data_IF_967762017726
#
_entry.id   IF_967762017726
#
_cell.length_a   1.000
_cell.length_b   1.000
_cell.length_c   1.000
_cell.angle_alpha   90.00
_cell.angle_beta   90.00
_cell.angle_gamma   90.00
#
_symmetry.space_group_name_H-M   'P 1'
#
loop_
_entity.id
_entity.type
_entity.pdbx_description
1 polymer ?
#
# COMPACT_ATOMS: atom_id res chain seq x y z
N UNK A 1 28.26 40.69 -56.96
CA UNK A 1 27.06 40.16 -57.05
C UNK A 1 26.17 41.92 -56.48
N UNK A 2 25.97 42.90 -57.27
CA UNK A 2 25.64 44.31 -56.80
C UNK A 2 24.85 44.79 -56.63
N UNK A 3 24.23 45.91 -55.20
CA UNK A 3 23.51 46.64 -54.90
C UNK A 3 22.09 46.06 -55.33
N UNK A 4 21.80 45.60 -54.06
CA UNK A 4 19.88 45.90 -53.87
C UNK A 4 19.63 46.41 -53.17
N UNK A 5 20.25 46.80 -51.91
CA UNK A 5 19.99 47.42 -50.62
C UNK A 5 20.29 48.70 -50.20
N UNK A 6 20.80 49.75 -51.53
CA UNK A 6 20.64 51.13 -51.42
C UNK A 6 19.35 52.03 -51.17
N UNK A 7 18.01 51.56 -51.34
CA UNK A 7 16.67 52.31 -50.80
C UNK A 7 16.48 51.61 -49.94
N UNK A 8 16.80 50.94 -48.55
CA UNK A 8 16.02 50.89 -47.57
C UNK A 8 16.49 51.92 -46.18
N UNK A 9 14.91 51.95 -45.49
CA UNK A 9 15.32 52.86 -44.32
C UNK A 9 16.36 52.73 -43.47
N UNK A 10 16.99 53.35 -43.09
CA UNK A 10 17.97 53.02 -42.00
C UNK A 10 17.44 51.89 -40.89
N UNK A 11 16.35 52.12 -40.22
CA UNK A 11 15.55 51.58 -38.77
C UNK A 11 16.02 49.97 -39.59
N UNK A 12 15.54 49.98 -40.91
CA UNK A 12 15.31 48.26 -41.19
C UNK A 12 16.62 47.64 -41.31
N UNK A 13 18.13 48.48 -42.00
CA UNK A 13 19.18 47.97 -42.08
C UNK A 13 19.73 47.54 -40.68
N UNK A 14 19.36 48.49 -39.47
CA UNK A 14 19.50 48.19 -38.27
C UNK A 14 19.19 46.90 -37.40
N UNK A 15 17.84 46.80 -38.28
CA UNK A 15 17.00 46.05 -37.47
C UNK A 15 17.69 44.41 -38.65
N UNK A 16 17.48 44.23 -39.49
CA UNK A 16 18.22 43.46 -40.01
C UNK A 16 19.78 42.90 -39.74
N UNK A 17 20.60 43.78 -39.58
CA UNK A 17 21.92 43.44 -38.69
C UNK A 17 21.93 43.01 -37.83
N UNK A 18 20.98 43.40 -36.44
CA UNK A 18 20.45 42.75 -35.06
C UNK A 18 20.20 41.51 -35.32
N UNK A 19 19.01 41.70 -36.55
CA UNK A 19 18.39 40.15 -36.71
C UNK A 19 19.83 38.90 -37.41
N UNK A 20 20.70 39.42 -37.86
CA UNK A 20 21.58 38.21 -38.53
C UNK A 20 22.83 37.98 -37.46
N UNK A 21 23.02 38.72 -36.27
CA UNK A 21 23.92 38.87 -35.57
C UNK A 21 23.38 38.32 -34.50
N UNK A 22 22.36 38.03 -33.76
CA UNK A 22 21.22 37.66 -33.00
C UNK A 22 20.79 36.45 -33.14
N UNK A 23 20.11 36.08 -34.26
CA UNK A 23 19.08 35.44 -34.59
C UNK A 23 18.05 36.09 -34.94
N UNK A 24 16.73 35.57 -35.66
CA UNK A 24 15.39 36.03 -35.53
C UNK A 24 14.71 35.52 -34.71
N UNK A 25 14.52 36.60 -34.00
CA UNK A 25 13.08 36.35 -32.74
C UNK A 25 12.05 35.32 -33.45
N UNK A 26 11.45 35.71 -34.27
CA UNK A 26 10.25 35.00 -34.98
C UNK A 26 10.83 33.48 -35.24
N UNK A 27 12.04 33.04 -34.73
CA UNK A 27 12.12 31.33 -35.38
C UNK A 27 12.55 31.07 -34.05
N UNK A 28 11.57 30.20 -33.88
CA UNK A 28 11.53 29.36 -32.69
C UNK A 28 12.61 28.23 -32.74
N UNK A 29 13.72 28.24 -31.61
CA UNK A 29 14.81 27.19 -31.76
C UNK A 29 14.42 25.99 -31.27
N UNK A 30 14.98 25.33 -31.93
CA UNK A 30 14.23 23.47 -31.82
C UNK A 30 14.17 23.54 -30.17
N UNK A 31 15.35 23.50 -29.39
CA UNK A 31 15.14 23.67 -27.56
C UNK A 31 14.21 24.72 -27.14
N UNK A 32 13.67 25.64 -27.83
CA UNK A 32 12.54 26.49 -27.35
C UNK A 32 11.37 25.64 -27.91
N UNK A 33 11.11 24.97 -29.10
CA UNK A 33 9.92 23.96 -29.81
C UNK A 33 10.08 23.02 -28.42
N UNK A 34 10.86 22.42 -27.83
CA UNK A 34 11.24 21.25 -27.32
C UNK A 34 10.49 22.08 -25.88
N UNK A 35 10.92 22.89 -25.57
CA UNK A 35 10.26 23.35 -24.13
C UNK A 35 8.96 24.21 -24.27
N UNK A 36 8.44 24.55 -25.22
CA UNK A 36 6.70 24.85 -25.23
C UNK A 36 6.34 23.20 -25.50
N UNK A 37 6.40 21.94 -25.93
CA UNK A 37 6.22 20.65 -26.01
C UNK A 37 5.71 20.51 -24.75
N UNK A 38 6.78 20.52 -24.28
CA UNK A 38 7.29 19.91 -22.36
C UNK A 38 6.09 20.82 -21.78
N UNK A 39 5.66 22.16 -21.83
CA UNK A 39 4.72 22.94 -21.02
C UNK A 39 3.39 22.50 -21.33
N UNK A 40 3.55 22.46 -22.80
CA UNK A 40 2.14 22.08 -23.40
C UNK A 40 1.75 20.33 -22.73
N UNK A 41 2.91 19.43 -22.74
CA UNK A 41 2.66 18.11 -21.88
C UNK A 41 2.47 18.08 -21.03
N UNK A 42 2.20 19.47 -19.89
CA UNK A 42 2.37 19.80 -18.32
C UNK A 42 0.97 20.95 -18.21
N UNK A 43 0.47 20.91 -18.86
CA UNK A 43 -1.23 21.25 -18.94
C UNK A 43 -1.96 21.62 -18.07
N UNK A 44 -2.95 22.08 -17.15
CA UNK A 44 -3.48 21.13 -16.57
C UNK A 44 -4.75 20.81 -17.26
N UNK A 45 -5.59 19.26 -16.80
CA UNK A 45 -7.00 18.92 -17.66
C UNK A 45 -6.53 18.42 -18.93
N UNK A 46 -5.13 17.75 -19.08
CA UNK A 46 -4.53 17.13 -20.26
C UNK A 46 -5.28 15.80 -20.56
N UNK A 47 -5.61 15.04 -21.30
CA UNK A 47 -5.81 13.98 -21.45
C UNK A 47 -4.75 12.84 -20.41
N UNK A 48 -5.60 12.29 -19.55
CA UNK A 48 -4.65 10.97 -18.42
C UNK A 48 -4.27 12.16 -17.36
N UNK A 49 -4.94 13.53 -17.23
CA UNK A 49 -4.64 13.88 -15.45
C UNK A 49 -5.97 14.16 -15.19
N UNK A 50 -6.95 13.73 -15.89
CA UNK A 50 -8.39 14.39 -15.19
C UNK A 50 -7.98 13.89 -13.82
N UNK A 51 -8.94 15.10 -12.59
CA UNK A 51 -8.63 14.55 -11.29
C UNK A 51 -9.38 13.14 -10.64
N UNK A 52 -8.33 12.09 -10.20
CA UNK A 52 -9.16 10.72 -10.16
C UNK A 52 -9.50 10.95 -8.50
N UNK A 53 -10.21 10.47 -8.27
CA UNK A 53 -10.59 10.19 -6.57
C UNK A 53 -8.87 8.94 -5.73
N UNK A 54 -8.89 10.03 -4.65
CA UNK A 54 -7.56 9.62 -4.14
C UNK A 54 -7.82 7.65 -4.06
N UNK A 55 -8.59 7.19 -3.41
CA UNK A 55 -9.01 5.78 -3.20
C UNK A 55 -8.79 5.11 -4.80
N UNK A 56 -8.69 5.53 -6.37
CA UNK A 56 -8.72 4.97 -7.14
C UNK A 56 -7.29 5.11 -7.18
N UNK A 57 -6.81 6.15 -6.93
CA UNK A 57 -4.79 6.08 -7.57
C UNK A 57 -4.46 5.02 -6.38
N UNK A 58 -4.91 5.13 -4.89
CA UNK A 58 -4.33 4.57 -3.95
C UNK A 58 -4.93 2.83 -4.92
N UNK A 59 -5.77 2.67 -5.05
CA UNK A 59 -5.93 1.12 -5.95
C UNK A 59 -5.21 0.86 -6.75
N UNK A 60 -4.90 1.96 -7.72
CA UNK A 60 -4.13 1.63 -8.65
C UNK A 60 -2.48 0.92 -8.49
N UNK A 61 -2.26 2.05 -7.35
CA UNK A 61 -1.51 1.73 -6.69
C UNK A 61 -0.47 0.03 -6.19
N UNK A 62 -1.72 -0.37 -5.28
CA UNK A 62 -1.68 -1.09 -4.62
C UNK A 62 -1.52 -2.49 -5.73
N UNK A 63 -2.49 -2.53 -6.87
CA UNK A 63 -3.15 -3.44 -7.84
C UNK A 63 -1.18 -3.48 -8.67
N UNK A 64 -0.57 -2.25 -9.20
CA UNK A 64 0.75 -2.41 -9.62
C UNK A 64 1.88 -3.04 -8.72
N UNK A 65 1.80 -2.54 -7.51
CA UNK A 65 2.60 -3.26 -6.57
C UNK A 65 2.84 -4.50 -5.90
N UNK A 66 1.12 -5.24 -6.47
CA UNK A 66 0.69 -7.23 -6.36
C UNK A 66 0.62 -6.99 -4.93
N UNK A 67 0.27 -5.95 -4.23
CA UNK A 67 0.01 -5.48 -2.33
C UNK A 67 -1.83 -5.98 -2.21
N UNK A 68 -2.49 -5.95 -3.21
CA UNK A 68 -3.86 -6.79 -2.95
C UNK A 68 -4.13 -7.58 -1.84
N UNK A 69 -3.05 -9.00 -1.30
CA UNK A 69 -3.26 -10.08 -0.79
C UNK A 69 -2.88 -9.44 0.41
N UNK A 70 -1.52 -8.42 0.72
CA UNK A 70 -1.36 -8.54 1.96
C UNK A 70 -2.25 -6.83 2.33
N UNK A 71 -2.94 -6.31 1.50
CA UNK A 71 -3.97 -5.19 2.22
C UNK A 71 -5.53 -6.25 2.32
N UNK A 72 -5.50 -7.49 1.83
CA UNK A 72 -6.88 -8.03 2.30
C UNK A 72 -6.75 -9.05 3.53
N UNK A 73 -5.33 -9.42 3.78
CA UNK A 73 -4.58 -9.75 5.29
C UNK A 73 -4.65 -8.84 6.11
N UNK A 74 -4.63 -7.44 5.86
CA UNK A 74 -4.53 -6.41 7.04
C UNK A 74 -6.37 -5.92 7.16
N UNK A 75 -7.34 -6.39 6.29
CA UNK A 75 -8.24 -5.95 6.15
C UNK A 75 -8.97 -7.16 7.14
N UNK A 76 -8.73 -8.30 7.10
CA UNK A 76 -8.96 -9.53 8.07
C UNK A 76 -8.54 -9.01 9.73
N UNK A 77 -7.25 -8.73 10.05
CA UNK A 77 -7.06 -8.14 11.29
C UNK A 77 -7.98 -6.75 12.17
N UNK A 78 -8.30 -5.87 11.31
CA UNK A 78 -8.44 -4.27 11.11
C UNK A 78 -10.24 -5.23 11.63
N UNK A 79 -10.70 -5.78 10.64
CA UNK A 79 -12.55 -6.17 10.69
C UNK A 79 -12.90 -7.38 11.20
N UNK A 80 -11.68 -8.04 12.12
CA UNK A 80 -12.22 -9.10 13.12
C UNK A 80 -13.31 -9.03 14.27
N UNK A 81 -13.66 -7.93 14.52
CA UNK A 81 -14.79 -7.87 15.42
C UNK A 81 -16.68 -8.47 14.32
N UNK A 82 -16.04 -7.73 13.31
CA UNK A 82 -17.31 -7.77 12.49
C UNK A 82 -17.29 -9.64 12.05
N UNK A 83 -16.16 -9.71 11.88
CA UNK A 83 -15.99 -12.02 11.62
C UNK A 83 -16.41 -12.26 12.56
N UNK A 84 -16.12 -11.91 13.71
CA UNK A 84 -16.62 -13.39 14.63
C UNK A 84 -17.40 -12.99 15.65
N UNK A 85 -17.37 -11.50 15.30
CA UNK A 85 -19.07 -10.90 16.86
C UNK A 85 -18.20 -10.37 17.77
N UNK A 86 -18.99 -9.58 18.51
CA UNK A 86 -18.54 -8.92 19.69
C UNK A 86 -17.82 -9.67 20.75
N UNK A 87 -18.68 -10.83 21.10
CA UNK A 87 -18.21 -11.45 22.28
C UNK A 87 -16.97 -12.39 22.05
N UNK A 88 -16.60 -12.56 20.81
CA UNK A 88 -15.63 -13.50 20.30
C UNK A 88 -14.58 -12.47 20.69
N UNK A 89 -14.58 -11.41 19.83
CA UNK A 89 -13.81 -10.29 19.73
C UNK A 89 -13.58 -10.24 21.25
N UNK A 90 -13.92 -9.59 22.26
CA UNK A 90 -13.76 -9.28 23.95
C UNK A 90 -12.81 -10.58 24.49
N UNK A 91 -12.94 -11.60 23.48
CA UNK A 91 -11.96 -12.52 24.19
C UNK A 91 -10.56 -13.42 23.50
N UNK A 92 -10.61 -12.79 22.24
CA UNK A 92 -9.67 -12.80 21.35
C UNK A 92 -8.71 -11.87 20.72
N UNK A 93 -7.74 -11.76 20.08
CA UNK A 93 -6.72 -10.64 19.57
C UNK A 93 -6.16 -11.52 18.30
N UNK A 94 -6.58 -11.12 17.21
CA UNK A 94 -5.61 -11.59 16.00
C UNK A 94 -4.07 -11.23 15.86
N UNK A 95 -3.00 -11.27 16.07
CA UNK A 95 -1.85 -11.36 16.07
C UNK A 95 -1.20 -10.86 14.71
N UNK A 96 -1.66 -11.76 13.97
CA UNK A 96 -0.88 -11.39 12.46
C UNK A 96 -1.20 -12.67 11.47
N UNK A 97 -0.87 -12.67 10.13
CA UNK A 97 -0.99 -13.77 9.13
C UNK A 97 0.09 -13.88 8.86
N UNK A 98 0.85 -15.34 8.54
CA UNK A 98 1.82 -16.14 8.37
C UNK A 98 2.05 -17.01 7.45
N UNK A 99 2.48 -17.27 6.22
CA UNK A 99 1.84 -18.15 5.18
C UNK A 99 0.86 -18.76 5.46
N UNK A 100 -0.26 -17.81 5.57
CA UNK A 100 -1.81 -18.14 5.56
C UNK A 100 -2.53 -18.68 5.82
N UNK A 101 -1.33 -18.53 7.26
CA UNK A 101 -1.73 -19.27 8.76
C UNK A 101 -1.98 -18.22 9.34
N UNK A 102 -3.70 -17.22 10.17
CA UNK A 102 -4.07 -16.41 10.91
C UNK A 102 -3.71 -17.10 12.60
N UNK A 103 -3.08 -15.97 13.13
CA UNK A 103 -2.77 -16.34 14.83
C UNK A 103 -3.59 -15.43 15.46
N UNK A 104 -4.60 -16.32 16.26
CA UNK A 104 -5.09 -15.65 17.00
C UNK A 104 -5.11 -16.28 18.64
N UNK A 105 -4.63 -15.00 19.34
CA UNK A 105 -4.50 -15.07 21.39
C UNK A 105 -5.52 -15.13 21.70
N UNK A 106 -6.07 -15.68 22.61
CA UNK A 106 -7.26 -16.15 23.28
C UNK A 106 -6.85 -15.66 24.98
N UNK A 107 -7.75 -14.90 25.47
CA UNK A 107 -7.29 -14.85 26.79
C UNK A 107 -7.36 -15.94 27.93
N UNK A 108 -8.24 -17.39 27.06
CA UNK A 108 -7.40 -18.56 28.58
C UNK A 108 -7.41 -19.73 27.70
N UNK A 109 -6.74 -20.76 28.14
CA UNK A 109 -6.57 -22.10 27.59
C UNK A 109 -8.38 -22.48 27.57
N UNK A 110 -9.41 -22.58 27.94
CA UNK A 110 -10.34 -22.81 27.82
C UNK A 110 -11.52 -22.16 27.15
N UNK A 111 -10.83 -20.66 26.85
CA UNK A 111 -11.38 -19.81 25.30
C UNK A 111 -10.65 -20.74 24.02
N UNK A 112 -9.42 -20.68 24.15
CA UNK A 112 -8.32 -21.64 23.22
C UNK A 112 -9.20 -22.90 22.84
N UNK A 113 -9.70 -23.70 23.55
CA UNK A 113 -10.32 -24.89 23.70
C UNK A 113 -11.60 -24.61 22.55
N UNK A 114 -12.12 -23.70 23.11
CA UNK A 114 -14.02 -23.27 22.31
C UNK A 114 -13.21 -23.22 21.00
N UNK A 115 -12.35 -22.15 20.71
CA UNK A 115 -11.86 -21.43 19.36
C UNK A 115 -11.67 -22.51 18.59
N UNK A 116 -11.11 -23.59 18.84
CA UNK A 116 -10.41 -24.95 18.21
C UNK A 116 -11.60 -25.76 17.45
N UNK A 117 -12.77 -25.82 18.30
CA UNK A 117 -13.58 -26.30 17.79
C UNK A 117 -14.38 -25.40 16.85
N UNK A 118 -14.87 -24.11 17.14
CA UNK A 118 -15.76 -22.79 16.12
C UNK A 118 -14.35 -22.61 15.00
N UNK A 119 -12.90 -23.33 14.89
CA UNK A 119 -12.02 -23.13 14.07
C UNK A 119 -12.60 -22.99 12.18
N UNK A 120 -13.47 -24.13 12.00
CA UNK A 120 -13.55 -24.61 10.53
C UNK A 120 -14.83 -23.20 10.35
N UNK A 121 -15.84 -22.86 11.14
CA UNK A 121 -16.29 -21.76 10.94
C UNK A 121 -16.15 -20.59 10.32
N UNK A 122 -15.29 -20.28 11.53
CA UNK A 122 -14.78 -18.81 11.52
C UNK A 122 -13.98 -18.43 10.50
N UNK A 123 -13.27 -19.86 9.72
CA UNK A 123 -12.00 -19.90 8.22
C UNK A 123 -13.20 -19.41 7.68
N UNK A 124 -14.36 -20.34 7.31
CA UNK A 124 -15.01 -19.95 6.09
C UNK A 124 -15.56 -18.16 6.21
N UNK A 125 -15.70 -18.05 7.32
CA UNK A 125 -16.52 -16.23 7.22
C UNK A 125 -15.65 -16.08 7.01
N UNK A 126 -14.36 -16.09 7.19
CA UNK A 126 -12.89 -15.13 6.90
C UNK A 126 -12.99 -15.38 5.06
N UNK A 127 -12.94 -16.68 4.70
CA UNK A 127 -13.16 -16.84 3.43
C UNK A 127 -14.00 -16.21 2.57
N UNK A 128 -15.22 -16.10 2.82
CA UNK A 128 -16.24 -15.73 2.21
C UNK A 128 -16.23 -13.99 2.28
N UNK A 129 -15.61 -13.55 3.09
CA UNK A 129 -15.04 -12.01 3.60
C UNK A 129 -14.15 -11.22 2.89
N UNK A 130 -13.08 -12.15 2.65
CA UNK A 130 -11.95 -11.81 1.99
C UNK A 130 -11.10 -12.97 1.77
N UNK A 131 -11.46 -13.34 -0.04
CA UNK A 131 -11.35 -14.33 -0.96
C UNK A 131 -9.72 -13.94 -1.10
N UNK A 132 -9.32 -12.75 -1.21
CA UNK A 132 -7.82 -12.10 -1.47
C UNK A 132 -6.77 -12.40 -0.42
N UNK A 133 -7.52 -12.49 0.71
CA UNK A 133 -6.37 -13.07 1.78
C UNK A 133 -5.18 -14.23 1.87
N UNK A 134 -5.96 -15.40 1.31
CA UNK A 134 -5.27 -16.64 0.89
C UNK A 134 -4.68 -17.29 2.17
N UNK A 135 -5.70 -17.12 3.19
CA UNK A 135 -6.32 -17.86 4.68
C UNK A 135 -6.27 -19.23 4.18
N UNK A 136 -5.77 -20.56 4.88
CA UNK A 136 -5.32 -21.60 4.40
C UNK A 136 -5.71 -22.20 5.96
N UNK A 137 -5.59 -21.57 7.33
CA UNK A 137 -6.28 -21.88 7.98
C UNK A 137 -5.78 -20.73 9.38
N UNK A 138 -6.43 -21.45 10.73
CA UNK A 138 -6.24 -20.60 11.99
C UNK A 138 -5.52 -21.74 12.86
N UNK A 139 -4.61 -20.95 13.58
CA UNK A 139 -4.42 -21.52 14.83
C UNK A 139 -4.16 -19.94 16.02
N UNK A 140 -5.43 -20.88 16.98
CA UNK A 140 -5.32 -20.53 18.40
C UNK A 140 -4.21 -20.59 19.40
N UNK A 141 -3.96 -19.57 20.12
CA UNK A 141 -2.99 -19.91 21.39
C UNK A 141 -3.67 -19.09 22.28
N UNK A 142 -3.36 -19.74 23.02
CA UNK A 142 -3.68 -19.58 24.85
C UNK A 142 -2.72 -18.38 25.02
N UNK A 143 -2.66 -17.81 26.38
CA UNK A 143 -2.17 -16.65 27.38
C UNK A 143 -0.92 -17.88 27.23
N UNK A 144 -0.05 -16.99 27.50
CA UNK A 144 1.89 -17.17 27.60
C UNK A 144 1.69 -17.66 28.76
N UNK A 145 1.91 -19.22 28.70
CA UNK A 145 2.18 -20.30 30.08
C UNK A 145 3.78 -19.49 31.06
N UNK A 146 3.20 -19.31 32.45
CA UNK A 146 3.90 -18.78 33.20
C UNK A 146 5.27 -20.04 33.07
N UNK A 147 6.28 -20.06 33.13
CA UNK A 147 7.36 -20.94 33.27
C UNK A 147 7.88 -20.80 34.99
N UNK A 148 7.62 -21.93 36.04
CA UNK A 148 8.47 -22.06 37.02
C UNK A 148 9.69 -22.69 36.91
N UNK A 149 10.82 -22.46 35.78
CA UNK A 149 12.23 -22.42 35.74
C UNK A 149 12.44 -21.64 36.00
N UNK A 150 13.09 -21.30 37.30
CA UNK A 150 13.98 -20.54 37.56
C UNK A 150 15.68 -21.18 37.79
N UNK A 151 16.31 -20.54 36.69
CA UNK A 151 17.76 -20.54 37.07
C UNK A 151 18.17 -21.75 36.56
N UNK A 152 19.40 -21.57 36.45
CA UNK A 152 20.75 -23.05 36.12
C UNK A 152 20.35 -24.02 37.44
N UNK A 153 19.89 -24.11 38.12
CA UNK A 153 19.85 -25.35 38.98
C UNK A 153 18.33 -25.79 39.66
N UNK A 154 17.81 -25.91 38.52
CA UNK A 154 15.99 -26.72 38.34
C UNK A 154 16.25 -27.85 38.61
N UNK A 155 15.75 -28.24 39.60
CA UNK A 155 15.33 -30.05 39.49
C UNK A 155 14.63 -30.33 38.73
N UNK A 156 14.62 -31.85 37.97
CA UNK A 156 14.23 -31.98 36.73
C UNK A 156 13.01 -33.12 37.74
N UNK A 157 12.00 -32.56 37.84
CA UNK A 157 11.02 -33.12 39.00
C UNK A 157 9.63 -33.40 38.33
N UNK A 158 8.41 -33.74 38.51
CA UNK A 158 7.44 -33.86 37.83
C UNK A 158 6.66 -32.53 38.07
N UNK A 159 6.12 -31.91 36.99
CA UNK A 159 5.77 -30.45 36.37
C UNK A 159 4.76 -29.97 37.14
N UNK A 160 4.04 -28.84 36.81
CA UNK A 160 3.02 -28.59 37.00
C UNK A 160 1.76 -29.76 37.30
N UNK A 161 1.50 -29.50 38.45
CA UNK A 161 0.39 -30.54 38.53
C UNK A 161 -0.88 -30.00 38.83
N UNK A 162 -2.09 -29.83 38.00
CA UNK A 162 -3.21 -29.77 37.91
C UNK A 162 -3.52 -28.44 39.09
N UNK A 163 -3.28 -27.18 38.60
CA UNK A 163 -3.58 -25.87 38.63
C UNK A 163 -4.11 -24.84 37.80
N UNK A 164 -5.56 -25.44 37.30
CA UNK A 164 -6.22 -24.47 36.48
C UNK A 164 -7.82 -25.04 36.76
N UNK A 165 -8.22 -24.59 37.98
CA UNK A 165 -9.78 -24.39 37.76
C UNK A 165 -9.69 -22.90 37.07
#
# INVERSE_FOLDING_TARGET
MKDLDADRDEPERVWMRIRARFGDPAITTRDGRRRTRRAAASEPFTAGRDPVGLGGVLDGLVADAGWQGEMAQGGVLAEWPRIVGPEIADKTTPEGIAEGLLVVRCVSTAWEQQMRLMRADIASRIIAAFPDAGIVGIRFVGPQQHSFLRGPRTVRGRGPRDTWG
#
